data_IF_757878196978
#
_entry.id   IF_757878196978
#
_cell.length_a   1.000
_cell.length_b   1.000
_cell.length_c   1.000
_cell.angle_alpha   90.00
_cell.angle_beta   90.00
_cell.angle_gamma   90.00
#
_symmetry.space_group_name_H-M   'P 1'
#
loop_
_entity.id
_entity.type
_entity.pdbx_description
1 polymer ?
#
# COMPACT_ATOMS: atom_id res chain seq x y z
N UNK A 1 94.07 37.92 -58.07
CA UNK A 1 93.02 38.50 -58.39
C UNK A 1 91.74 37.73 -58.81
N UNK A 2 90.89 37.00 -57.46
CA UNK A 2 89.86 36.72 -57.45
C UNK A 2 88.46 37.18 -57.59
N UNK A 3 87.82 36.45 -58.23
CA UNK A 3 86.26 37.02 -58.79
C UNK A 3 85.63 36.03 -58.10
N UNK A 4 84.71 36.20 -57.20
CA UNK A 4 83.65 35.35 -56.48
C UNK A 4 82.39 35.32 -56.90
N UNK A 5 81.89 34.34 -57.49
CA UNK A 5 80.33 34.43 -58.40
C UNK A 5 79.29 33.57 -57.14
N UNK A 6 78.74 34.11 -56.47
CA UNK A 6 77.88 33.92 -55.41
C UNK A 6 76.82 32.88 -56.18
N UNK A 7 76.68 31.90 -55.89
CA UNK A 7 75.54 31.10 -55.92
C UNK A 7 74.12 31.77 -55.29
N UNK A 8 73.40 32.45 -56.01
CA UNK A 8 71.68 32.93 -55.94
C UNK A 8 71.13 31.77 -56.16
N UNK A 9 70.01 31.93 -56.05
CA UNK A 9 68.72 31.11 -56.62
C UNK A 9 68.68 29.68 -56.82
N UNK A 10 68.05 29.32 -56.37
CA UNK A 10 67.05 27.69 -56.50
C UNK A 10 66.30 27.26 -55.57
N UNK A 11 65.25 28.27 -54.64
CA UNK A 11 64.32 27.67 -53.98
C UNK A 11 62.92 28.61 -54.12
N UNK A 12 61.87 28.00 -55.22
CA UNK A 12 60.67 28.20 -55.62
C UNK A 12 59.97 27.28 -54.64
N UNK A 13 59.47 27.88 -54.05
CA UNK A 13 57.41 27.70 -54.06
C UNK A 13 57.94 26.14 -53.81
N UNK A 14 57.45 25.60 -52.28
CA UNK A 14 56.40 24.44 -52.17
C UNK A 14 55.26 25.15 -51.07
N UNK A 15 53.94 26.07 -51.47
CA UNK A 15 53.24 25.94 -50.66
C UNK A 15 52.76 24.92 -50.04
N UNK A 16 53.08 24.50 -48.79
CA UNK A 16 52.77 23.50 -47.78
C UNK A 16 50.85 23.94 -46.88
N UNK A 17 50.23 23.44 -48.17
CA UNK A 17 48.80 24.26 -47.47
C UNK A 17 48.71 23.22 -45.72
N UNK A 18 49.04 24.22 -45.14
CA UNK A 18 49.01 23.11 -43.40
C UNK A 18 46.95 22.72 -43.50
N UNK A 19 46.94 21.68 -43.79
CA UNK A 19 45.48 21.32 -43.29
C UNK A 19 45.35 20.98 -41.85
N UNK A 20 45.02 22.17 -41.36
CA UNK A 20 44.57 22.28 -39.85
C UNK A 20 43.14 21.39 -39.49
N UNK A 21 43.47 20.61 -39.14
CA UNK A 21 42.45 19.69 -38.29
C UNK A 21 41.27 20.21 -37.95
N UNK A 22 40.09 20.12 -39.09
CA UNK A 22 39.00 20.85 -38.10
C UNK A 22 38.64 19.47 -37.12
N UNK A 23 38.43 20.29 -36.15
CA UNK A 23 37.83 19.43 -34.76
C UNK A 23 36.34 19.39 -34.93
N UNK A 24 36.20 18.67 -35.77
CA UNK A 24 34.35 18.71 -35.61
C UNK A 24 33.81 18.12 -34.23
N UNK A 25 33.31 19.40 -33.41
CA UNK A 25 32.73 18.90 -32.61
C UNK A 25 32.08 17.41 -32.28
N UNK A 26 32.92 16.21 -31.85
CA UNK A 26 31.67 14.79 -31.33
C UNK A 26 30.24 15.44 -30.75
N UNK A 27 29.99 15.00 -31.36
CA UNK A 27 28.14 15.28 -30.47
C UNK A 27 28.52 14.31 -29.14
N UNK A 28 28.77 15.69 -28.36
CA UNK A 28 28.21 15.09 -26.55
C UNK A 28 27.09 14.48 -26.92
N UNK A 29 26.92 12.84 -27.16
CA UNK A 29 25.59 12.15 -26.31
C UNK A 29 25.73 12.43 -24.90
N UNK A 30 24.65 13.35 -25.10
CA UNK A 30 23.90 13.37 -23.27
C UNK A 30 23.56 11.85 -23.54
N UNK A 31 24.41 11.57 -22.09
CA UNK A 31 24.12 10.16 -21.29
C UNK A 31 22.50 10.47 -20.93
N UNK A 32 21.87 9.86 -21.91
CA UNK A 32 20.23 9.86 -21.33
C UNK A 32 20.19 9.60 -19.98
N UNK A 33 19.60 10.29 -18.95
CA UNK A 33 19.89 9.79 -18.09
C UNK A 33 18.65 8.49 -17.44
N UNK A 34 20.24 7.69 -17.00
CA UNK A 34 19.53 6.42 -16.63
C UNK A 34 17.97 6.20 -15.90
N UNK A 35 17.41 5.89 -16.04
CA UNK A 35 15.84 5.69 -16.04
C UNK A 35 15.81 5.46 -14.60
N UNK A 36 15.33 6.44 -13.87
CA UNK A 36 14.80 5.99 -12.52
C UNK A 36 14.12 4.60 -11.92
N UNK A 37 14.72 3.85 -10.91
CA UNK A 37 14.09 2.62 -10.49
C UNK A 37 13.03 2.96 -9.24
N UNK A 38 11.92 2.70 -9.18
CA UNK A 38 10.90 2.40 -8.19
C UNK A 38 10.88 1.30 -7.67
N UNK A 39 11.30 1.12 -6.29
CA UNK A 39 11.13 -0.05 -5.53
C UNK A 39 9.60 -0.21 -5.52
N UNK A 40 8.96 -1.06 -5.63
CA UNK A 40 7.94 -1.38 -5.06
C UNK A 40 7.39 -2.92 -4.11
N UNK A 41 7.71 -2.63 -2.59
CA UNK A 41 7.75 -3.62 -1.70
C UNK A 41 6.11 -3.65 -0.86
N UNK A 42 5.78 -5.27 -1.39
CA UNK A 42 4.17 -5.29 -0.56
C UNK A 42 4.06 -6.39 0.60
N UNK A 43 3.41 -6.59 1.25
CA UNK A 43 3.28 -7.75 2.41
C UNK A 43 2.41 -8.80 1.83
N UNK A 44 1.41 -8.23 0.88
CA UNK A 44 0.44 -8.97 0.10
C UNK A 44 0.81 -9.82 -0.81
N UNK A 45 0.44 -10.45 -1.75
CA UNK A 45 0.29 -10.92 -3.22
C UNK A 45 -0.05 -9.96 -4.40
N UNK A 46 0.19 -9.97 -5.42
CA UNK A 46 -0.01 -9.46 -6.72
C UNK A 46 -1.38 -9.34 -6.90
N UNK A 47 -2.39 -10.76 -6.89
CA UNK A 47 -3.43 -10.63 -7.34
C UNK A 47 -4.42 -9.74 -6.68
N UNK A 48 -4.55 -9.71 -4.98
CA UNK A 48 -5.23 -9.35 -4.28
C UNK A 48 -4.96 -7.13 -4.52
N UNK A 49 -4.28 -6.91 -4.73
CA UNK A 49 -3.77 -5.51 -4.92
C UNK A 49 -4.30 -4.87 -6.13
N UNK A 50 -4.74 -6.23 -7.22
CA UNK A 50 -4.39 -5.60 -8.70
C UNK A 50 -5.60 -4.43 -9.05
N UNK A 51 -6.44 -4.30 -7.98
CA UNK A 51 -7.58 -3.10 -8.66
C UNK A 51 -6.96 -1.95 -8.31
N UNK A 52 -6.03 -2.13 -7.12
CA UNK A 52 -5.92 -0.63 -6.57
C UNK A 52 -4.17 -0.30 -7.38
N UNK A 53 -3.53 -1.37 -8.23
CA UNK A 53 -2.50 -0.89 -9.44
C UNK A 53 -2.66 0.49 -10.47
N UNK A 54 -3.79 0.34 -11.17
CA UNK A 54 -4.54 1.41 -11.94
C UNK A 54 -4.17 2.95 -11.28
N UNK A 55 -4.82 2.56 -9.80
CA UNK A 55 -4.51 4.22 -9.22
C UNK A 55 -2.96 4.70 -8.88
N UNK A 56 -2.20 3.97 -8.33
CA UNK A 56 -1.18 3.75 -8.11
C UNK A 56 -0.16 3.90 -9.84
N UNK A 57 -0.64 4.22 -11.03
CA UNK A 57 0.24 4.20 -12.18
C UNK A 57 -0.53 5.72 -12.20
N UNK A 58 -1.69 5.84 -12.16
CA UNK A 58 -2.18 6.87 -12.59
C UNK A 58 -1.48 8.52 -11.59
N UNK A 59 -1.39 7.95 -10.25
CA UNK A 59 -0.86 8.72 -9.16
C UNK A 59 0.65 9.39 -9.87
N UNK A 60 1.43 8.18 -10.46
CA UNK A 60 2.61 8.43 -11.01
C UNK A 60 2.45 9.57 -12.36
N UNK A 61 1.48 8.92 -13.37
CA UNK A 61 1.58 9.34 -14.15
C UNK A 61 0.62 11.11 -13.70
N UNK A 62 0.16 11.61 -13.12
CA UNK A 62 -0.05 12.79 -12.32
C UNK A 62 0.62 13.55 -12.66
N UNK A 63 1.97 12.88 -11.92
CA UNK A 63 3.31 13.32 -12.06
C UNK A 63 4.48 13.37 -13.13
N UNK A 64 3.81 13.11 -14.04
CA UNK A 64 4.57 13.08 -15.50
C UNK A 64 5.59 11.60 -15.37
N UNK A 65 5.25 10.47 -14.54
CA UNK A 65 5.96 9.07 -14.95
C UNK A 65 5.04 8.36 -15.57
N UNK A 66 5.57 7.76 -16.42
CA UNK A 66 4.78 6.41 -16.65
C UNK A 66 5.70 5.33 -16.85
N UNK A 67 5.27 3.84 -16.42
CA UNK A 67 5.61 2.37 -16.37
C UNK A 67 6.43 2.14 -18.15
N UNK A 68 7.81 1.85 -17.79
CA UNK A 68 8.25 1.68 -19.05
C UNK A 68 8.71 2.91 -19.78
N UNK A 69 8.38 3.72 -19.67
CA UNK A 69 8.96 5.01 -20.55
C UNK A 69 9.78 5.77 -20.02
N UNK A 70 9.71 6.52 -19.05
CA UNK A 70 10.63 6.86 -18.10
C UNK A 70 10.52 6.97 -16.65
N UNK A 71 10.50 5.76 -16.22
CA UNK A 71 10.48 5.33 -14.71
C UNK A 71 10.30 3.69 -14.95
N UNK A 72 10.78 3.06 -14.36
CA UNK A 72 10.69 1.18 -14.39
C UNK A 72 10.54 1.18 -12.82
N UNK A 73 9.82 0.19 -12.69
CA UNK A 73 9.33 -0.60 -11.25
C UNK A 73 10.06 -1.88 -11.31
N UNK A 74 10.26 -1.86 -10.10
CA UNK A 74 11.21 -3.79 -9.88
C UNK A 74 10.27 -4.04 -8.24
N UNK A 75 9.02 -5.07 -8.60
CA UNK A 75 8.27 -5.17 -7.76
C UNK A 75 9.05 -6.58 -7.25
N UNK A 76 8.37 -6.27 -5.07
CA UNK A 76 8.89 -7.51 -4.22
C UNK A 76 7.36 -7.61 -3.51
N UNK A 77 6.67 -8.88 -3.75
CA UNK A 77 5.95 -9.27 -2.69
C UNK A 77 6.36 -10.62 -2.13
N UNK A 78 5.71 -10.24 -0.88
CA UNK A 78 5.99 -11.00 0.41
C UNK A 78 5.15 -12.11 0.35
N UNK A 79 4.26 -12.28 -0.44
CA UNK A 79 3.44 -13.11 -0.84
C UNK A 79 2.25 -13.73 0.48
N UNK A 80 1.78 -12.87 1.44
CA UNK A 80 1.46 -12.73 3.11
C UNK A 80 2.48 -13.61 3.19
N UNK A 81 3.70 -13.31 3.16
CA UNK A 81 4.66 -13.80 4.51
C UNK A 81 5.86 -12.67 4.80
N UNK A 82 5.28 -12.10 6.39
CA UNK A 82 5.99 -10.92 6.46
C UNK A 82 7.02 -11.38 6.93
N UNK A 83 7.70 -12.08 6.99
CA UNK A 83 9.35 -12.43 7.27
C UNK A 83 9.87 -12.42 6.19
N UNK A 84 9.39 -12.66 5.30
CA UNK A 84 9.88 -12.06 4.09
C UNK A 84 10.56 -10.68 3.79
N UNK A 85 9.73 -9.92 4.59
CA UNK A 85 9.82 -8.41 4.05
C UNK A 85 10.92 -7.51 4.27
N UNK A 86 11.96 -8.03 5.44
CA UNK A 86 13.52 -7.99 5.81
C UNK A 86 14.37 -7.78 4.91
N UNK A 87 14.17 -9.07 4.06
CA UNK A 87 15.21 -9.70 3.24
C UNK A 87 15.12 -8.84 1.64
N UNK A 88 13.53 -8.74 1.37
CA UNK A 88 13.11 -8.12 0.14
C UNK A 88 12.87 -6.60 0.07
N UNK A 89 13.33 -5.98 1.29
CA UNK A 89 13.38 -4.51 1.32
C UNK A 89 14.67 -4.36 1.74
N UNK A 90 15.94 -5.28 2.03
CA UNK A 90 17.11 -5.29 1.72
C UNK A 90 17.80 -5.48 0.08
N UNK A 91 16.81 -6.07 -0.24
CA UNK A 91 17.45 -6.42 -2.11
C UNK A 91 16.87 -5.42 -2.88
N UNK A 92 15.79 -4.54 -2.44
CA UNK A 92 15.68 -3.18 -3.21
C UNK A 92 16.69 -2.09 -2.57
N UNK A 93 17.31 -2.12 -1.19
CA UNK A 93 17.96 -1.25 -1.26
C UNK A 93 19.97 -1.51 -1.76
N UNK A 94 19.68 -2.59 -1.55
CA UNK A 94 21.20 -3.30 -2.98
C UNK A 94 21.17 -2.26 -3.84
N UNK A 95 20.07 -2.88 -4.78
CA UNK A 95 20.02 -2.15 -6.08
C UNK A 95 19.99 -0.65 -6.25
N UNK A 96 19.83 -0.04 -5.04
CA UNK A 96 19.54 1.43 -5.06
C UNK A 96 18.85 2.06 -5.96
N UNK A 97 17.80 1.47 -5.97
CA UNK A 97 16.23 2.48 -6.22
C UNK A 97 16.18 3.78 -6.07
N UNK A 98 15.38 4.49 -6.66
CA UNK A 98 15.69 6.22 -6.50
C UNK A 98 14.85 6.01 -5.04
N UNK A 99 13.85 5.17 -5.20
CA UNK A 99 12.79 5.77 -3.87
C UNK A 99 11.95 4.16 -3.66
N UNK A 100 11.80 3.88 -2.51
CA UNK A 100 10.54 2.69 -2.00
C UNK A 100 8.69 2.84 -2.20
N UNK A 101 7.91 2.42 -3.06
CA UNK A 101 6.57 2.38 -2.13
C UNK A 101 6.35 1.29 -1.19
N UNK A 102 6.13 1.17 0.02
CA UNK A 102 5.63 0.36 0.37
C UNK A 102 4.55 0.27 1.43
N UNK A 103 3.69 -0.71 0.50
CA UNK A 103 2.22 -1.07 0.76
C UNK A 103 2.08 -2.11 1.23
N UNK A 104 0.79 -1.89 1.47
CA UNK A 104 0.21 -3.50 2.13
C UNK A 104 0.42 -3.66 3.55
N UNK A 105 0.32 -2.43 4.02
CA UNK A 105 0.22 -2.08 5.86
C UNK A 105 1.45 -1.62 6.52
N UNK A 106 1.49 -1.52 7.74
CA UNK A 106 2.17 -0.67 8.33
C UNK A 106 4.07 -1.86 7.79
N UNK A 107 3.83 -2.84 7.99
CA UNK A 107 4.83 -4.13 7.75
C UNK A 107 6.05 -3.78 6.38
N UNK A 108 5.93 -3.46 5.70
CA UNK A 108 6.71 -2.99 4.55
C UNK A 108 7.27 -1.66 4.56
N UNK A 109 6.68 -0.67 5.26
CA UNK A 109 7.14 0.44 5.55
C UNK A 109 8.60 0.22 6.81
N UNK A 110 8.08 -0.45 7.80
CA UNK A 110 8.72 -0.65 8.96
C UNK A 110 10.26 -1.69 8.50
N UNK A 111 9.77 -2.81 7.68
CA UNK A 111 11.10 -3.46 6.72
C UNK A 111 12.40 -2.73 6.38
N UNK A 112 11.51 -1.30 5.23
CA UNK A 112 12.48 -0.69 4.84
C UNK A 112 13.36 0.43 5.79
N UNK A 113 12.46 1.17 7.03
CA UNK A 113 13.20 1.32 7.91
C UNK A 113 14.55 0.99 8.79
N UNK A 114 13.99 -0.40 9.14
CA UNK A 114 15.26 -1.27 9.73
C UNK A 114 15.70 -1.51 8.74
N UNK A 115 16.52 -1.40 7.46
CA UNK A 115 17.73 -1.25 6.45
C UNK A 115 18.94 0.06 6.80
N UNK A 116 17.75 0.61 8.15
CA UNK A 116 18.43 2.27 8.05
C UNK A 116 19.49 2.56 6.95
N UNK A 117 18.74 2.83 5.56
CA UNK A 117 18.90 3.28 4.05
C UNK A 117 18.39 4.75 4.37
N UNK A 118 19.26 5.77 3.21
CA UNK A 118 18.54 7.00 3.16
C UNK A 118 17.95 7.25 2.03
N UNK A 119 17.18 5.92 0.88
CA UNK A 119 16.42 5.90 -0.43
C UNK A 119 15.31 6.65 0.46
N UNK A 120 14.68 7.35 0.02
CA UNK A 120 13.32 7.78 0.10
C UNK A 120 12.25 6.83 0.13
N UNK A 121 11.26 6.69 0.86
CA UNK A 121 10.03 6.04 0.98
C UNK A 121 8.52 6.90 1.52
N UNK A 122 7.60 5.94 0.76
CA UNK A 122 5.93 6.46 0.95
C UNK A 122 5.76 4.87 1.42
N UNK A 123 5.15 5.42 2.64
CA UNK A 123 4.53 4.04 3.00
C UNK A 123 2.73 3.97 3.08
N UNK A 124 2.13 3.21 3.10
CA UNK A 124 0.95 3.05 3.29
C UNK A 124 0.66 2.32 5.30
N UNK A 125 0.28 3.15 5.83
CA UNK A 125 -0.20 2.44 6.97
C UNK A 125 -1.21 2.61 7.55
N UNK A 126 -2.26 1.49 8.62
CA UNK A 126 -3.66 1.39 8.85
C UNK A 126 -3.52 2.32 10.24
N UNK A 127 -2.23 2.22 11.08
CA UNK A 127 -2.13 2.76 12.10
C UNK A 127 -1.20 3.64 12.56
N UNK A 128 -1.65 5.03 13.30
CA UNK A 128 -0.58 5.87 13.72
C UNK A 128 0.89 6.08 13.37
N UNK A 129 1.48 5.91 12.11
CA UNK A 129 2.88 6.43 11.99
C UNK A 129 4.20 6.98 12.74
N UNK A 130 3.37 7.59 13.51
CA UNK A 130 4.23 8.33 14.86
C UNK A 130 4.91 7.42 16.02
N UNK A 131 3.46 6.81 16.66
CA UNK A 131 3.17 5.67 17.32
C UNK A 131 4.50 4.42 16.70
N UNK A 132 4.52 4.07 15.65
CA UNK A 132 5.03 3.12 15.11
C UNK A 132 6.48 3.52 14.87
N UNK A 133 6.68 4.52 15.10
CA UNK A 133 8.06 5.50 14.85
C UNK A 133 8.31 5.54 13.30
N UNK A 134 7.86 5.23 12.48
CA UNK A 134 7.81 5.63 11.05
C UNK A 134 8.40 6.72 10.62
N UNK A 135 7.57 7.84 11.30
CA UNK A 135 7.91 9.70 11.20
C UNK A 135 7.70 10.00 12.67
N UNK A 136 8.31 11.13 12.94
CA UNK A 136 8.27 12.36 13.75
C UNK A 136 7.07 12.66 13.45
N UNK A 137 6.10 13.03 12.78
CA UNK A 137 4.43 13.40 13.18
C UNK A 137 4.34 13.75 11.68
N UNK A 138 2.82 14.13 11.34
CA UNK A 138 2.08 14.05 10.47
C UNK A 138 2.11 15.12 9.43
N UNK A 139 2.45 16.53 9.70
CA UNK A 139 2.74 17.58 9.00
C UNK A 139 4.16 17.73 8.62
N UNK A 140 5.60 17.09 9.32
CA UNK A 140 6.73 17.35 8.88
C UNK A 140 7.33 15.81 9.51
N UNK A 141 7.27 14.73 8.83
CA UNK A 141 7.65 13.68 8.88
C UNK A 141 8.79 13.10 9.73
N UNK A 142 9.97 13.87 9.21
CA UNK A 142 11.37 14.16 9.83
C UNK A 142 11.94 12.74 8.88
N UNK A 143 13.25 12.75 8.11
CA UNK A 143 13.96 11.71 7.56
C UNK A 143 13.62 11.83 6.27
N UNK A 144 13.89 10.41 5.91
CA UNK A 144 13.31 10.03 4.80
C UNK A 144 11.96 9.10 4.10
N UNK A 145 11.07 9.15 4.99
CA UNK A 145 9.93 8.56 4.99
C UNK A 145 9.10 9.68 5.09
N UNK A 146 7.60 9.15 4.13
CA UNK A 146 6.64 9.95 4.30
C UNK A 146 5.41 8.65 3.75
N UNK A 147 4.43 9.04 3.58
CA UNK A 147 3.54 8.38 3.02
C UNK A 147 1.62 8.59 3.49
N UNK A 148 1.12 7.43 3.22
CA UNK A 148 -0.66 7.58 3.48
C UNK A 148 -1.14 7.02 4.69
N UNK A 149 -1.45 7.89 5.65
CA UNK A 149 -2.21 7.05 6.89
C UNK A 149 -3.90 6.40 6.35
N UNK A 150 -4.33 5.50 6.52
CA UNK A 150 -5.64 5.03 6.10
C UNK A 150 -6.66 4.95 7.40
N UNK A 151 -5.65 5.40 8.64
CA UNK A 151 -7.37 5.44 9.61
C UNK A 151 -7.46 4.21 10.09
N UNK A 152 -7.10 2.66 9.75
CA UNK A 152 -7.89 1.65 9.79
C UNK A 152 -8.15 1.35 11.39
N UNK A 153 -7.14 1.41 12.29
CA UNK A 153 -7.60 1.05 13.68
C UNK A 153 -8.43 2.03 14.30
N UNK A 154 -8.54 3.07 13.65
CA UNK A 154 -9.18 4.35 14.20
C UNK A 154 -10.67 3.99 14.45
N UNK A 155 -11.18 3.11 13.31
CA UNK A 155 -12.35 2.97 12.93
C UNK A 155 -13.06 1.11 13.33
N UNK A 156 -12.16 0.89 14.56
CA UNK A 156 -12.59 -0.92 14.58
C UNK A 156 -13.64 -0.52 15.38
N UNK A 157 -14.01 0.27 16.45
CA UNK A 157 -14.36 0.34 17.69
C UNK A 157 -15.97 0.72 16.70
N UNK A 158 -15.99 1.66 15.45
CA UNK A 158 -17.04 2.28 14.74
C UNK A 158 -17.51 0.48 13.71
N UNK A 159 -16.92 0.00 13.56
CA UNK A 159 -17.38 -1.25 12.53
C UNK A 159 -18.36 -2.19 13.56
N UNK A 160 -17.57 -2.39 14.43
CA UNK A 160 -18.29 -3.08 15.41
C UNK A 160 -19.58 -2.35 15.86
N UNK A 161 -19.51 -1.20 16.36
CA UNK A 161 -21.20 -0.36 16.31
C UNK A 161 -21.72 -0.22 15.39
N UNK A 162 -21.43 -0.66 14.23
CA UNK A 162 -21.83 -0.68 12.55
C UNK A 162 -22.78 -2.58 12.91
N UNK A 163 -21.82 -3.10 12.97
CA UNK A 163 -22.56 -4.65 13.32
C UNK A 163 -23.55 -4.68 13.94
N UNK A 164 -23.44 -4.01 15.44
CA UNK A 164 -24.45 -4.22 16.44
C UNK A 164 -25.64 -2.98 16.26
N UNK A 165 -25.22 -2.59 15.43
CA UNK A 165 -26.61 -1.53 14.62
C UNK A 165 -27.46 -2.25 13.75
N UNK A 166 -26.70 -3.43 12.94
CA UNK A 166 -27.12 -4.25 11.73
C UNK A 166 -28.32 -5.35 12.89
N UNK A 167 -27.65 -5.78 13.74
CA UNK A 167 -27.80 -7.10 14.61
C UNK A 167 -28.54 -6.48 16.24
N UNK A 168 -29.32 -5.68 16.27
CA UNK A 168 -29.48 -5.22 18.53
C UNK A 168 -29.39 -6.45 18.50
N UNK A 169 -30.25 -7.14 18.07
CA UNK A 169 -30.56 -8.49 19.24
C UNK A 169 -29.54 -9.41 19.50
N UNK A 170 -28.30 -9.32 18.70
CA UNK A 170 -27.00 -10.08 19.41
C UNK A 170 -26.42 -9.86 20.12
N UNK A 171 -26.00 -10.95 20.73
CA UNK A 171 -25.31 -10.62 22.27
C UNK A 171 -24.05 -11.07 21.96
N UNK A 172 -23.20 -12.13 21.36
CA UNK A 172 -22.39 -12.81 21.11
C UNK A 172 -21.91 -12.93 19.83
N UNK A 173 -20.46 -12.12 19.94
CA UNK A 173 -19.67 -11.95 18.54
C UNK A 173 -17.98 -12.35 18.77
N UNK A 174 -17.94 -12.93 17.51
CA UNK A 174 -16.90 -13.05 16.84
C UNK A 174 -15.87 -12.21 16.15
N UNK A 175 -14.49 -12.29 16.61
CA UNK A 175 -13.65 -11.65 15.95
C UNK A 175 -12.33 -12.21 15.26
N UNK A 176 -12.15 -11.98 13.70
CA UNK A 176 -10.90 -12.76 13.42
C UNK A 176 -9.81 -11.85 13.36
N UNK A 177 -8.87 -12.24 13.92
CA UNK A 177 -7.90 -11.04 13.77
C UNK A 177 -6.54 -12.08 13.67
N UNK A 178 -5.52 -11.21 12.19
CA UNK A 178 -3.97 -12.06 12.31
C UNK A 178 -3.08 -11.93 13.32
N UNK A 179 -2.67 -13.10 14.20
CA UNK A 179 -1.55 -12.45 15.00
C UNK A 179 -0.31 -11.60 14.74
N UNK A 180 0.15 -12.22 13.25
CA UNK A 180 1.21 -11.53 12.89
C UNK A 180 1.38 -10.35 12.34
N UNK A 181 0.09 -9.64 12.38
CA UNK A 181 -0.21 -8.29 12.15
C UNK A 181 0.84 -7.24 12.86
N UNK A 182 1.45 -6.12 12.78
CA UNK A 182 1.50 -4.98 13.96
C UNK A 182 0.79 -4.14 14.70
N UNK A 183 -0.30 -4.32 13.71
CA UNK A 183 -1.85 -3.53 13.86
C UNK A 183 -2.34 -4.69 14.96
N UNK A 184 -2.65 -5.89 15.39
CA UNK A 184 -3.18 -7.17 16.06
C UNK A 184 -3.76 -6.50 17.53
N UNK A 185 -2.81 -6.42 18.40
CA UNK A 185 -3.20 -6.05 19.23
C UNK A 185 -3.58 -4.31 19.37
N UNK A 186 -3.94 -3.68 18.97
CA UNK A 186 -4.11 -2.58 18.91
C UNK A 186 -5.94 -2.72 18.25
N UNK A 187 -5.82 -3.28 17.17
CA UNK A 187 -7.34 -3.93 16.69
C UNK A 187 -8.36 -4.66 18.19
N UNK A 188 -7.59 -5.60 18.18
CA UNK A 188 -8.14 -6.37 19.52
C UNK A 188 -8.74 -5.63 20.68
N UNK A 189 -7.93 -4.75 20.93
CA UNK A 189 -8.01 -3.66 22.36
C UNK A 189 -9.02 -3.03 21.90
N UNK A 190 -9.10 -2.46 20.69
CA UNK A 190 -10.37 -1.38 20.11
C UNK A 190 -11.40 -2.36 20.23
N UNK A 191 -11.47 -3.33 19.24
CA UNK A 191 -12.74 -4.18 19.38
C UNK A 191 -13.16 -4.66 20.68
N UNK A 192 -12.52 -4.60 21.70
CA UNK A 192 -13.02 -5.36 22.74
C UNK A 192 -13.31 -4.53 23.79
N UNK A 193 -12.71 -3.00 23.76
CA UNK A 193 -13.46 -1.94 24.53
C UNK A 193 -14.91 -1.73 23.98
N UNK A 194 -15.32 -1.62 22.42
CA UNK A 194 -16.43 -1.68 21.93
C UNK A 194 -17.26 -2.35 22.70
N UNK A 195 -16.78 -3.58 22.66
CA UNK A 195 -18.20 -4.80 23.09
C UNK A 195 -18.49 -4.63 24.10
N UNK A 196 -17.30 -4.00 25.30
CA UNK A 196 -17.43 -4.04 26.75
C UNK A 196 -18.70 -2.97 27.06
N UNK A 197 -17.94 -1.51 26.31
CA UNK A 197 -19.28 -0.30 26.15
C UNK A 197 -20.69 -0.71 25.87
N UNK A 198 -20.75 -1.69 25.27
CA UNK A 198 -22.08 -2.57 24.82
C UNK A 198 -22.46 -3.34 26.00
N UNK A 199 -21.62 -3.71 26.46
CA UNK A 199 -22.14 -5.11 27.52
C UNK A 199 -22.54 -6.74 26.86
N UNK A 200 -21.74 -6.61 25.26
CA UNK A 200 -21.46 -7.87 24.68
C UNK A 200 -20.45 -8.71 24.94
N UNK A 201 -20.52 -9.74 25.20
CA UNK A 201 -19.92 -11.16 24.55
C UNK A 201 -18.99 -11.09 23.61
N UNK A 202 -17.26 -10.92 23.57
CA UNK A 202 -16.75 -10.73 22.34
C UNK A 202 -15.75 -11.77 22.70
N UNK A 203 -15.40 -12.90 21.17
CA UNK A 203 -14.38 -13.72 21.49
C UNK A 203 -13.59 -13.71 20.75
N UNK A 204 -12.26 -14.02 20.75
CA UNK A 204 -11.47 -13.22 19.60
C UNK A 204 -10.85 -14.71 18.90
N UNK A 205 -10.39 -14.80 17.39
CA UNK A 205 -10.26 -15.84 16.45
C UNK A 205 -9.30 -14.96 16.05
N UNK A 206 -7.56 -16.29 16.51
CA UNK A 206 -6.58 -16.01 15.97
C UNK A 206 -6.29 -16.39 14.44
N UNK A 207 -5.83 -15.96 13.33
CA UNK A 207 -5.82 -16.74 11.78
C UNK A 207 -5.13 -15.97 10.97
N UNK A 208 -3.91 -16.32 10.75
CA UNK A 208 -3.25 -15.26 9.82
C UNK A 208 -2.59 -16.75 8.20
N UNK A 209 -3.37 -17.85 8.44
CA UNK A 209 -3.03 -18.83 7.38
C UNK A 209 -4.16 -19.68 6.88
N UNK A 210 -4.60 -20.21 5.72
CA UNK A 210 -5.71 -20.86 4.86
C UNK A 210 -5.61 -21.82 6.27
N UNK A 211 -4.99 -22.87 7.02
CA UNK A 211 -5.52 -23.79 7.89
C UNK A 211 -5.92 -23.38 8.91
N UNK A 212 -5.12 -21.98 9.42
CA UNK A 212 -5.43 -21.22 10.91
C UNK A 212 -7.34 -20.90 10.17
N UNK A 213 -7.72 -20.26 9.22
CA UNK A 213 -8.88 -19.82 9.18
C UNK A 213 -9.95 -21.05 9.25
N UNK A 214 -9.44 -21.91 8.26
CA UNK A 214 -10.07 -23.61 8.97
C UNK A 214 -10.59 -23.89 10.47
N UNK A 215 -9.04 -24.45 10.93
CA UNK A 215 -9.49 -24.08 12.63
C UNK A 215 -10.09 -23.13 13.18
N UNK A 216 -9.85 -22.10 13.11
CA UNK A 216 -11.21 -20.84 13.76
C UNK A 216 -12.12 -20.78 12.64
N UNK A 217 -12.68 -21.30 12.11
CA UNK A 217 -14.06 -20.95 11.48
C UNK A 217 -14.63 -22.29 12.42
N UNK A 218 -14.12 -23.38 12.37
CA UNK A 218 -14.24 -24.53 13.23
C UNK A 218 -14.67 -24.43 14.76
N UNK A 219 -13.75 -23.62 15.40
CA UNK A 219 -14.20 -23.04 16.96
C UNK A 219 -15.17 -21.97 16.53
N UNK A 220 -15.02 -20.75 16.00
CA UNK A 220 -16.42 -20.33 15.80
C UNK A 220 -17.69 -20.95 15.56
N UNK A 221 -17.48 -22.06 14.89
CA UNK A 221 -19.34 -22.68 14.77
C UNK A 221 -19.58 -23.16 16.07
N UNK A 222 -18.39 -24.02 16.99
CA UNK A 222 -18.96 -24.05 18.26
C UNK A 222 -19.24 -23.48 18.72
N UNK A 223 -18.53 -21.65 18.67
CA UNK A 223 -18.77 -20.49 20.01
C UNK A 223 -20.61 -20.30 19.53
N UNK A 224 -20.68 -20.42 18.06
CA UNK A 224 -22.21 -19.89 18.00
C UNK A 224 -22.35 -18.92 17.98
N UNK A 225 -21.79 -17.65 17.07
CA UNK A 225 -21.39 -15.98 17.84
C UNK A 225 -22.93 -15.67 16.69
N UNK A 226 -23.67 -14.72 17.43
CA UNK A 226 -24.81 -14.19 16.41
C UNK A 226 -24.11 -13.05 15.02
N UNK A 227 -22.92 -12.46 15.91
CA UNK A 227 -22.14 -12.03 14.56
C UNK A 227 -20.59 -12.11 14.25
N UNK A 228 -20.01 -11.48 13.34
CA UNK A 228 -18.94 -11.49 12.48
C UNK A 228 -18.42 -10.84 12.69
N UNK A 229 -16.66 -10.30 13.13
CA UNK A 229 -16.32 -8.70 12.72
C UNK A 229 -14.86 -9.64 12.30
N UNK A 230 -14.55 -9.10 11.17
CA UNK A 230 -13.22 -9.30 9.94
C UNK A 230 -12.05 -8.02 10.70
N UNK A 231 -11.27 -8.12 11.21
CA UNK A 231 -10.20 -7.66 10.96
C UNK A 231 -9.33 -6.90 10.07
N UNK A 232 -9.30 -5.85 9.90
CA UNK A 232 -8.29 -5.00 8.81
C UNK A 232 -6.87 -5.89 8.44
N UNK A 233 -6.40 -6.66 7.44
CA UNK A 233 -5.25 -7.04 7.52
C UNK A 233 -5.03 -7.28 6.14
N UNK A 234 -4.00 -7.25 5.33
CA UNK A 234 -3.64 -7.48 3.75
C UNK A 234 -3.59 -8.98 3.47
N UNK A 235 -3.56 -9.83 4.45
CA UNK A 235 -3.48 -11.64 4.29
C UNK A 235 -5.21 -12.21 4.66
N UNK A 236 -5.69 -11.50 5.27
CA UNK A 236 -7.19 -11.49 5.71
C UNK A 236 -8.04 -11.31 4.62
N UNK A 237 -8.01 -10.03 3.68
CA UNK A 237 -8.19 -9.63 2.33
C UNK A 237 -8.03 -10.56 1.11
N UNK A 238 -6.71 -11.22 1.27
CA UNK A 238 -6.46 -12.10 0.63
C UNK A 238 -6.62 -13.23 0.34
N UNK A 239 -7.24 -14.12 1.51
CA UNK A 239 -7.77 -15.13 2.22
C UNK A 239 -9.62 -14.86 2.25
N UNK A 240 -9.83 -13.50 1.73
CA UNK A 240 -11.80 -13.55 1.45
C UNK A 240 -12.43 -14.43 0.75
N UNK A 241 -11.54 -15.05 -0.17
CA UNK A 241 -12.46 -16.22 -1.38
C UNK A 241 -12.53 -17.20 -0.30
N UNK A 242 -11.53 -17.68 0.85
CA UNK A 242 -12.09 -18.92 1.50
C UNK A 242 -12.65 -18.50 2.75
N UNK A 243 -12.89 -17.23 3.38
CA UNK A 243 -13.64 -16.49 4.64
C UNK A 243 -15.05 -16.62 3.77
N UNK A 244 -15.39 -15.55 3.12
CA UNK A 244 -16.73 -15.76 2.63
C UNK A 244 -17.38 -16.77 2.32
N UNK A 245 -17.39 -17.66 1.93
CA UNK A 245 -18.17 -19.06 1.78
C UNK A 245 -18.19 -19.79 2.98
N UNK A 246 -17.22 -19.46 4.08
CA UNK A 246 -17.45 -19.62 5.66
C UNK A 246 -18.26 -19.42 6.41
N UNK A 247 -18.24 -17.67 6.21
CA UNK A 247 -19.06 -17.07 6.93
C UNK A 247 -20.06 -17.70 6.40
N UNK A 248 -20.53 -17.49 4.61
CA UNK A 248 -21.82 -17.72 4.41
C UNK A 248 -22.46 -19.34 5.14
N UNK A 249 -21.57 -20.35 5.24
CA UNK A 249 -22.05 -21.59 5.40
C UNK A 249 -22.69 -21.77 6.82
N UNK A 250 -21.80 -20.72 7.84
CA UNK A 250 -22.51 -20.02 9.31
C UNK A 250 -23.38 -19.25 9.83
N UNK A 251 -23.77 -19.09 8.12
CA UNK A 251 -25.09 -17.86 8.62
C UNK A 251 -24.98 -16.93 9.28
N UNK A 252 -23.71 -16.52 9.37
CA UNK A 252 -23.30 -14.97 10.12
C UNK A 252 -23.14 -13.90 9.29
N UNK A 253 -24.10 -12.84 9.93
CA UNK A 253 -23.75 -11.52 9.69
C UNK A 253 -22.26 -10.85 9.96
N UNK A 254 -21.88 -10.45 8.77
CA UNK A 254 -20.81 -10.21 9.19
C UNK A 254 -19.94 -8.62 8.36
N UNK A 255 -19.01 -7.89 9.05
CA UNK A 255 -18.50 -6.38 8.43
C UNK A 255 -16.90 -6.58 8.44
N UNK A 256 -16.39 -6.11 6.93
CA UNK A 256 -15.34 -6.22 7.01
C UNK A 256 -14.65 -4.80 6.63
N UNK A 257 -13.39 -4.60 6.72
CA UNK A 257 -12.80 -3.40 6.18
C UNK A 257 -12.83 -2.96 4.71
N UNK A 258 -13.12 -4.22 3.61
CA UNK A 258 -12.96 -3.66 2.53
C UNK A 258 -13.87 -4.33 2.06
N UNK A 259 -14.07 -3.23 0.51
CA UNK A 259 -14.79 -3.39 -0.45
C UNK A 259 -14.94 -5.34 -0.93
N UNK A 260 -14.20 -5.04 -1.21
CA UNK A 260 -13.68 -6.08 -2.37
C UNK A 260 -14.08 -7.26 -1.29
N UNK A 261 -14.59 -7.89 0.06
CA UNK A 261 -15.52 -8.51 0.26
C UNK A 261 -16.93 -8.69 0.80
N UNK A 262 -17.06 -7.42 0.31
CA UNK A 262 -18.47 -7.57 -0.03
C UNK A 262 -18.94 -7.33 -1.98
N UNK A 263 -17.83 -7.05 -2.40
CA UNK A 263 -18.20 -7.83 -4.04
C UNK A 263 -18.05 -8.84 -4.12
N UNK A 264 -17.11 -10.10 -3.05
CA UNK A 264 -16.92 -11.58 -3.10
C UNK A 264 -18.37 -12.03 -2.60
N UNK A 265 -19.35 -11.16 -2.25
CA UNK A 265 -20.75 -11.81 -1.43
C UNK A 265 -20.40 -11.45 -0.13
N UNK A 266 -19.83 -11.06 0.58
CA UNK A 266 -19.77 -10.19 2.58
C UNK A 266 -20.81 -9.80 1.75
N UNK A 267 -21.50 -9.30 3.28
CA UNK A 267 -22.92 -8.57 3.60
C UNK A 267 -22.56 -6.92 4.22
N UNK A 268 -21.85 -6.63 4.55
CA UNK A 268 -21.11 -5.33 4.86
C UNK A 268 -19.74 -4.83 5.12
N UNK A 269 -19.29 -3.57 4.54
CA UNK A 269 -17.44 -3.16 4.92
C UNK A 269 -18.38 -1.81 5.43
N UNK A 270 -16.84 -1.35 6.07
CA UNK A 270 -16.67 -0.12 5.93
C UNK A 270 -15.39 0.17 6.48
N UNK A 271 -15.03 0.97 5.51
CA UNK A 271 -13.24 1.41 5.61
C UNK A 271 -12.96 2.66 4.51
N UNK A 272 -11.84 2.92 4.33
CA UNK A 272 -11.15 3.64 3.14
C UNK A 272 -11.07 3.38 2.05
N UNK A 273 -10.94 4.26 1.44
CA UNK A 273 -10.69 3.67 -0.51
C UNK A 273 -9.53 3.79 -0.22
N UNK A 274 -8.89 2.15 -0.56
CA UNK A 274 -7.51 1.78 -0.72
C UNK A 274 -6.79 2.44 -2.27
N UNK A 275 -8.12 2.15 -3.44
CA UNK A 275 -7.91 2.79 -4.56
C UNK A 275 -7.22 4.72 -4.10
N UNK A 276 -7.96 5.47 -3.75
CA UNK A 276 -7.17 6.92 -3.09
C UNK A 276 -5.97 6.86 -2.41
N UNK A 277 -5.55 5.74 -1.66
CA UNK A 277 -4.84 5.65 -0.81
C UNK A 277 -3.41 5.53 -2.21
N UNK A 278 -3.55 4.21 -3.13
CA UNK A 278 -2.41 4.22 -4.06
C UNK A 278 -2.02 5.19 -4.84
N UNK A 279 -3.14 5.70 -5.35
CA UNK A 279 -3.01 7.16 -5.68
C UNK A 279 -2.27 7.97 -5.36
N UNK A 280 -2.49 7.96 -4.18
CA UNK A 280 -1.94 9.23 -3.71
C UNK A 280 -0.34 8.61 -3.53
N UNK A 281 -0.08 7.64 -3.10
CA UNK A 281 1.29 7.04 -3.12
C UNK A 281 2.09 7.13 -4.16
N UNK A 282 1.38 7.25 -5.23
CA UNK A 282 1.93 7.36 -7.31
C UNK A 282 1.99 8.46 -6.83
N UNK A 283 1.48 9.65 -6.59
CA UNK A 283 1.60 11.09 -6.35
C UNK A 283 2.74 11.41 -6.08
N UNK A 284 3.21 10.76 -4.48
CA UNK A 284 4.28 10.94 -3.89
C UNK A 284 5.36 10.93 -4.23
N UNK A 285 5.54 9.54 -4.74
CA UNK A 285 6.95 8.72 -5.49
C UNK A 285 7.41 9.52 -6.39
N UNK A 286 6.23 10.25 -7.36
CA UNK A 286 6.95 10.88 -8.44
C UNK A 286 6.98 12.57 -8.18
N UNK A 287 6.34 12.74 -6.91
CA UNK A 287 7.19 14.15 -6.26
C UNK A 287 8.06 14.15 -5.59
N UNK A 288 8.70 12.40 -5.20
CA UNK A 288 10.32 12.31 -4.78
C UNK A 288 11.17 12.04 -6.39
N UNK A 289 10.92 11.32 -6.90
CA UNK A 289 11.52 11.75 -7.90
C UNK A 289 12.05 13.33 -8.89
N UNK A 290 10.97 13.95 -8.68
CA UNK A 290 11.05 15.29 -9.15
C UNK A 290 12.54 16.13 -8.24
N UNK A 291 12.42 15.24 -7.08
CA UNK A 291 13.37 16.21 -6.16
C UNK A 291 12.95 16.35 -4.82
N UNK A 292 11.61 16.55 -4.50
CA UNK A 292 11.09 16.73 -3.36
C UNK A 292 11.92 15.74 -2.73
N UNK A 293 12.10 16.18 -1.35
CA UNK A 293 12.35 15.48 0.29
C UNK A 293 10.97 15.01 0.68
N UNK A 294 10.80 13.54 1.74
CA UNK A 294 10.34 13.13 2.10
C UNK A 294 9.54 13.93 3.11
N UNK A 295 10.43 14.62 4.10
CA UNK A 295 9.91 15.44 4.95
C UNK A 295 9.17 17.05 4.72
N UNK A 296 9.44 17.48 3.17
CA UNK A 296 8.32 18.48 2.79
C UNK A 296 6.75 17.78 2.06
N UNK A 297 7.17 16.26 2.60
CA UNK A 297 5.74 16.10 1.98
C UNK A 297 4.93 15.10 3.05
N UNK A 298 3.91 15.92 3.84
CA UNK A 298 2.95 15.56 4.85
C UNK A 298 2.48 14.42 5.21
N UNK A 299 2.13 13.44 5.89
CA UNK A 299 1.66 11.91 5.81
C UNK A 299 0.00 12.45 5.62
N UNK A 300 -0.49 12.24 4.72
CA UNK A 300 -2.30 12.20 4.23
C UNK A 300 -2.72 11.52 4.81
N UNK A 301 -3.82 11.79 5.66
CA UNK A 301 -4.97 10.96 6.12
C UNK A 301 -6.30 11.16 5.20
N UNK A 302 -6.75 9.94 4.22
CA UNK A 302 -7.89 10.34 3.71
C UNK A 302 -8.71 10.02 4.30
N UNK A 303 -9.82 11.46 4.40
CA UNK A 303 -11.19 11.16 5.52
C UNK A 303 -12.27 10.50 5.18
N UNK A 304 -12.07 10.60 3.48
CA UNK A 304 -12.99 9.56 2.71
C UNK A 304 -13.38 8.15 3.22
N UNK A 305 -14.83 7.89 4.23
CA UNK A 305 -14.44 6.19 4.53
C UNK A 305 -16.61 5.79 4.14
N UNK A 306 -15.99 4.69 3.42
CA UNK A 306 -16.83 3.88 2.53
C UNK A 306 -17.85 3.28 3.33
N UNK A 307 -19.42 3.35 3.01
CA UNK A 307 -20.24 2.07 3.63
C UNK A 307 -20.47 1.03 2.89
N UNK A 308 -20.53 -0.30 2.47
CA UNK A 308 -21.06 -0.49 1.82
C UNK A 308 -21.56 -1.46 1.74
N UNK A 309 -22.76 -2.02 1.64
CA UNK A 309 -23.88 -3.25 2.00
C UNK A 309 -24.59 -3.66 1.17
N UNK A 310 -24.54 -4.95 0.93
CA UNK A 310 -25.20 -6.22 -0.41
C UNK A 310 -26.63 -6.84 0.57
N UNK A 311 -27.38 -6.46 -0.45
CA UNK A 311 -28.81 -6.14 -0.51
C UNK A 311 -29.08 -7.87 -0.45
N UNK A 312 -28.48 -8.89 -1.40
CA UNK A 312 -28.24 -9.87 -1.77
C UNK A 312 -28.60 -11.00 -0.84
N UNK A 313 -27.14 -10.60 0.26
CA UNK A 313 -26.60 -11.35 1.45
C UNK A 313 -27.58 -10.77 2.74
N UNK A 314 -27.85 -9.91 2.47
CA UNK A 314 -28.69 -9.96 3.59
C UNK A 314 -30.31 -10.57 3.30
N UNK A 315 -30.54 -10.17 2.37
CA UNK A 315 -31.82 -11.02 1.54
C UNK A 315 -31.65 -12.56 2.35
N UNK A 316 -30.51 -13.30 2.02
CA UNK A 316 -30.37 -14.45 2.25
C UNK A 316 -29.77 -14.76 3.68
N UNK A 317 -29.60 -14.07 4.20
CA UNK A 317 -29.38 -14.44 5.97
C UNK A 317 -30.71 -13.75 6.32
N UNK A 318 -31.96 -13.57 5.94
CA UNK A 318 -33.18 -13.12 6.54
C UNK A 318 -33.24 -11.84 7.19
N UNK A 319 -32.46 -10.68 7.40
CA UNK A 319 -32.39 -9.72 7.93
C UNK A 319 -32.66 -8.42 6.90
N UNK A 320 -33.32 -7.50 7.99
CA UNK A 320 -33.62 -6.57 7.39
C UNK A 320 -32.78 -5.30 7.79
N UNK A 321 -32.42 -4.68 6.57
CA UNK A 321 -31.71 -3.43 6.87
C UNK A 321 -31.82 -2.62 7.62
N UNK A 322 -31.79 -2.12 8.80
CA UNK A 322 -32.32 -0.69 9.59
C UNK A 322 -32.06 0.43 8.71
N UNK A 323 -33.18 1.45 8.61
CA UNK A 323 -33.16 2.57 7.80
C UNK A 323 -31.97 3.30 7.95
N UNK A 324 -31.92 3.69 9.14
CA UNK A 324 -30.67 4.37 9.62
C UNK A 324 -29.33 3.90 8.69
N UNK A 325 -28.90 2.54 8.89
CA UNK A 325 -27.86 2.01 8.05
C UNK A 325 -27.96 2.14 6.73
N UNK A 326 -29.50 2.23 5.95
CA UNK A 326 -29.58 1.94 4.57
C UNK A 326 -29.39 4.07 3.97
N UNK A 327 -29.56 4.58 4.84
CA UNK A 327 -29.50 5.84 4.40
C UNK A 327 -27.84 6.49 4.60
N UNK A 328 -26.96 5.73 5.52
CA UNK A 328 -25.59 6.37 5.77
C UNK A 328 -24.92 5.15 4.70
N UNK A 329 -25.33 4.52 4.14
CA UNK A 329 -24.87 3.84 2.95
C UNK A 329 -23.98 4.53 1.70
N UNK A 330 -22.87 4.19 0.77
CA UNK A 330 -22.54 5.05 -0.03
C UNK A 330 -22.57 4.22 -1.19
N UNK A 331 -23.10 2.82 -0.90
CA UNK A 331 -23.40 1.92 -1.76
C UNK A 331 -24.33 1.04 -1.90
N UNK A 332 -24.82 0.44 -2.51
CA UNK A 332 -25.83 -0.96 -1.99
C UNK A 332 -25.74 -1.75 -3.11
N UNK A 333 -25.13 -2.93 -3.01
CA UNK A 333 -24.81 -4.09 -3.87
C UNK A 333 -26.30 -4.93 -3.97
N UNK A 334 -26.93 -4.96 -5.36
CA UNK A 334 -28.00 -5.79 -5.49
C UNK A 334 -27.74 -7.17 -6.25
#
# INVERSE_FOLDING_TARGET
MAIDIGRRQFLSTLGGAAASPSLWPLPARAQQPAMPVIGFLSSAAPGPLAYAMPAFRAGLSEAGFTEGQNVAIEYRWAENQYDRLPALAADLVSRKVAVIAAVGGPAPGLAVKATNTSIPFVFVSGTDPVKLGLVASFNRPGGNATGVNILITAIDAKRFGLLHELVPAATRFACVVNPNSPEADIQVGNVQEAAQSTGRELRIFKAGTEREIDEAFTAIARFKPDALLVCADPILNFLRAQIIPLVARNALPAIYEQRSFVEAGGLMSYGPSLTEAFRQVGAYVGQILKGKKPDDLPVVQPTALELIINLNTAKMLGIEIPPTLLARADELIE
#
